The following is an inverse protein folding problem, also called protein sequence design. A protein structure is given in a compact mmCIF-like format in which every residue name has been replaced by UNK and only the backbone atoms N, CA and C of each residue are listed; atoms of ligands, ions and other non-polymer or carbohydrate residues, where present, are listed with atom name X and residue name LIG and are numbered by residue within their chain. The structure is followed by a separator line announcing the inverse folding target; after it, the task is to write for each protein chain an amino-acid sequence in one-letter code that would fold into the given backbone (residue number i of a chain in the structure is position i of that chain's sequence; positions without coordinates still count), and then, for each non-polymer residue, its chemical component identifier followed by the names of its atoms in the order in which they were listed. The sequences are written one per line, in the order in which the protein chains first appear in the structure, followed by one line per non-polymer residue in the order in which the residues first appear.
data_IF_149390109171
#
_entry.id   IF_149390109171
#
_cell.length_a   1.000
_cell.length_b   1.000
_cell.length_c   1.000
_cell.angle_alpha   90.00
_cell.angle_beta   90.00
_cell.angle_gamma   90.00
#
_symmetry.space_group_name_H-M   'P 1'
#
loop_
_entity.id
_entity.type
_entity.pdbx_description
1 polymer ?
#
# COMPACT_ATOMS: atom_id res chain seq x y z
N UNK A 1 -7.54 9.78 22.40
CA UNK A 1 -7.51 11.67 22.46
C UNK A 1 -6.18 12.20 22.11
N UNK A 2 -5.97 12.67 20.74
CA UNK A 2 -4.80 12.84 20.22
C UNK A 2 -4.04 14.23 20.96
N UNK A 3 -2.86 14.07 21.19
CA UNK A 3 -1.75 14.87 22.15
C UNK A 3 -1.44 15.71 21.29
N UNK A 4 -0.92 16.70 21.29
CA UNK A 4 -0.44 17.95 20.65
C UNK A 4 0.03 19.14 21.09
N UNK A 5 1.53 19.09 20.73
CA UNK A 5 2.58 20.45 21.65
C UNK A 5 2.57 21.19 20.71
N UNK A 6 2.49 22.24 21.50
CA UNK A 6 1.92 23.94 20.81
C UNK A 6 3.41 24.30 21.18
N UNK A 7 4.33 24.84 20.80
CA UNK A 7 5.58 25.56 20.62
C UNK A 7 5.42 26.82 20.40
N UNK A 8 5.10 27.75 21.29
CA UNK A 8 5.19 29.55 20.73
C UNK A 8 5.52 30.45 21.81
N UNK A 9 6.21 31.18 21.56
CA UNK A 9 7.06 32.32 22.42
C UNK A 9 6.03 33.35 23.12
N UNK A 10 4.97 33.43 21.92
CA UNK A 10 3.94 34.78 22.65
C UNK A 10 2.69 34.20 22.88
N UNK A 11 2.38 34.52 24.58
CA UNK A 11 1.90 34.00 25.46
C UNK A 11 0.30 34.24 24.87
N UNK A 12 -0.26 35.00 24.51
CA UNK A 12 -1.28 34.97 24.23
C UNK A 12 -1.82 34.67 22.40
N UNK A 13 -0.99 34.12 21.58
CA UNK A 13 -0.78 32.97 20.78
C UNK A 13 -1.35 31.68 21.05
N UNK A 14 0.05 31.64 21.91
CA UNK A 14 -0.20 30.09 22.25
C UNK A 14 -1.21 29.82 23.23
N UNK A 15 -1.95 30.45 24.25
CA UNK A 15 -2.97 30.59 24.37
C UNK A 15 -4.31 30.37 23.64
N UNK A 16 -4.06 31.29 23.04
CA UNK A 16 -5.77 31.16 21.78
C UNK A 16 -5.51 30.20 21.22
N UNK A 17 -4.75 29.61 20.76
CA UNK A 17 -3.85 27.85 20.03
C UNK A 17 -4.52 26.92 20.62
N UNK A 18 -4.80 26.80 22.12
CA UNK A 18 -4.40 26.12 23.07
C UNK A 18 -6.03 25.40 23.13
N UNK A 19 -6.65 27.00 23.51
CA UNK A 19 -8.19 27.23 23.71
C UNK A 19 -9.23 26.53 22.34
N UNK A 20 -8.48 26.72 21.54
CA UNK A 20 -9.23 26.68 19.95
C UNK A 20 -8.84 25.16 19.59
N UNK A 21 -7.70 24.35 19.72
CA UNK A 21 -7.54 23.45 19.34
C UNK A 21 -7.97 22.19 20.72
N UNK A 22 -8.17 22.58 22.04
CA UNK A 22 -9.11 22.10 23.12
C UNK A 22 -10.87 21.61 22.79
N UNK A 23 -11.20 22.72 22.34
CA UNK A 23 -12.86 22.94 21.78
C UNK A 23 -12.72 22.11 20.81
N UNK A 24 -11.64 21.47 20.34
CA UNK A 24 -11.80 20.78 18.76
C UNK A 24 -11.81 18.91 19.12
N UNK A 25 -11.25 19.22 20.24
CA UNK A 25 -10.90 17.38 21.15
C UNK A 25 -9.50 17.16 20.86
N UNK A 26 -8.79 18.04 20.84
CA UNK A 26 -7.03 17.50 20.86
C UNK A 26 -7.11 17.89 22.82
N UNK A 27 -5.88 16.81 23.06
CA UNK A 27 -5.21 17.09 24.34
C UNK A 27 -3.77 17.99 24.26
N UNK A 28 -4.00 19.66 24.38
CA UNK A 28 -3.01 19.76 24.53
C UNK A 28 -1.91 20.14 25.45
N UNK A 29 -0.63 20.14 25.02
CA UNK A 29 0.44 20.30 26.00
C UNK A 29 1.43 21.60 25.19
N UNK A 30 2.35 23.07 26.04
CA UNK A 30 2.42 23.90 25.63
C UNK A 30 3.79 24.48 26.15
N UNK A 31 4.20 24.90 25.17
CA UNK A 31 6.01 25.30 25.71
C UNK A 31 6.13 27.02 25.12
N UNK A 32 7.14 27.16 25.88
CA UNK A 32 7.53 28.71 25.50
C UNK A 32 8.74 28.96 24.59
N UNK A 33 9.34 27.74 24.24
CA UNK A 33 10.43 27.95 23.71
C UNK A 33 10.82 26.29 23.54
N UNK A 34 12.27 26.30 22.60
CA UNK A 34 12.12 24.98 21.90
C UNK A 34 12.93 24.07 23.51
N UNK A 35 13.41 24.59 23.77
CA UNK A 35 14.25 23.80 25.38
C UNK A 35 13.01 23.05 26.27
N UNK A 36 12.34 23.55 25.98
CA UNK A 36 11.30 23.47 27.02
C UNK A 36 10.02 21.83 26.18
N UNK A 37 9.89 22.60 25.03
CA UNK A 37 9.10 21.25 24.19
C UNK A 37 10.12 20.30 23.94
N UNK A 38 11.17 20.15 23.63
CA UNK A 38 12.11 19.02 23.31
C UNK A 38 12.27 18.16 24.94
N UNK A 39 12.03 18.51 26.17
CA UNK A 39 11.55 18.37 27.43
C UNK A 39 10.32 17.14 27.11
N UNK A 40 9.35 17.83 26.96
CA UNK A 40 8.08 17.28 26.93
C UNK A 40 7.58 16.70 25.81
N UNK A 41 8.31 16.29 24.25
CA UNK A 41 8.35 15.38 23.26
C UNK A 41 8.98 14.48 24.19
N UNK A 42 10.66 14.24 24.90
CA UNK A 42 10.90 13.24 25.00
C UNK A 42 10.01 12.62 26.31
N UNK A 43 9.41 12.93 26.89
CA UNK A 43 8.75 12.61 28.48
C UNK A 43 7.46 12.39 28.01
N UNK A 44 6.71 12.68 26.99
CA UNK A 44 4.90 12.51 26.50
C UNK A 44 4.84 11.89 25.19
N UNK A 45 5.99 12.00 24.44
CA UNK A 45 5.75 11.96 22.84
C UNK A 45 4.56 11.76 21.98
N UNK A 46 4.45 13.02 22.35
CA UNK A 46 3.27 13.85 21.31
C UNK A 46 2.69 13.57 20.00
N UNK A 47 1.22 13.74 19.97
CA UNK A 47 1.08 12.66 18.79
C UNK A 47 1.44 13.56 17.38
N UNK A 48 1.79 14.98 17.72
CA UNK A 48 2.06 15.97 16.50
C UNK A 48 3.02 17.19 17.55
N UNK A 49 3.86 17.82 17.08
CA UNK A 49 4.36 18.53 17.45
C UNK A 49 3.96 20.46 16.47
N UNK A 50 3.52 21.62 16.93
CA UNK A 50 2.95 22.49 16.13
C UNK A 50 4.13 23.75 17.08
N UNK A 51 4.99 24.19 16.16
CA UNK A 51 5.95 25.37 16.36
C UNK A 51 6.10 26.66 16.17
N UNK A 52 6.32 27.03 16.55
CA UNK A 52 7.13 28.70 15.97
C UNK A 52 8.31 28.18 15.52
N UNK A 53 8.78 29.03 14.18
CA UNK A 53 10.04 28.75 13.93
C UNK A 53 11.15 29.81 14.50
N UNK A 54 10.60 31.21 15.21
CA UNK A 54 11.60 32.40 16.17
C UNK A 54 11.38 31.83 17.35
N UNK A 55 11.93 31.47 18.03
CA UNK A 55 11.70 31.72 19.75
C UNK A 55 12.88 31.83 20.48
N UNK A 56 13.08 32.23 21.81
CA UNK A 56 14.24 32.35 22.51
C UNK A 56 14.70 30.90 22.86
N UNK A 57 16.06 30.97 23.21
CA UNK A 57 16.72 29.69 23.73
C UNK A 57 16.96 28.73 22.95
N UNK A 58 16.14 28.36 22.23
CA UNK A 58 15.95 27.04 21.33
C UNK A 58 15.20 27.49 20.25
N UNK A 59 15.52 27.34 18.92
CA UNK A 59 14.48 28.09 17.97
C UNK A 59 14.22 26.66 17.49
N UNK A 60 12.96 26.72 16.44
CA UNK A 60 11.83 25.76 15.89
C UNK A 60 13.07 24.82 14.83
N UNK A 61 13.41 25.05 14.30
CA UNK A 61 14.87 24.68 13.50
C UNK A 61 15.37 23.47 14.50
N UNK A 62 15.79 24.38 15.04
CA UNK A 62 16.97 23.51 16.01
C UNK A 62 16.32 22.63 17.12
N UNK A 63 15.02 22.76 17.26
CA UNK A 63 14.45 22.03 17.99
C UNK A 63 13.68 20.65 16.92
N UNK A 64 13.69 21.23 15.84
CA UNK A 64 13.48 19.98 15.05
C UNK A 64 14.98 18.72 14.69
N UNK A 65 15.31 19.16 14.35
CA UNK A 65 16.75 18.90 14.28
C UNK A 65 16.93 18.20 15.53
N UNK A 66 16.86 18.58 16.92
CA UNK A 66 17.55 17.48 17.99
C UNK A 66 16.26 16.61 19.07
N UNK A 67 15.32 16.81 18.19
CA UNK A 67 13.83 15.55 17.83
C UNK A 67 14.68 14.39 17.06
N UNK A 68 15.37 14.73 15.70
CA UNK A 68 15.22 13.86 14.66
C UNK A 68 16.70 13.19 15.07
N UNK A 69 17.66 13.57 16.06
CA UNK A 69 18.63 12.77 16.46
C UNK A 69 18.38 11.70 17.73
N UNK A 70 17.24 11.67 17.91
CA UNK A 70 16.44 10.58 18.85
C UNK A 70 15.48 9.64 18.05
N UNK A 71 15.42 8.13 17.87
CA UNK A 71 14.84 7.45 17.51
C UNK A 71 12.98 7.64 17.99
N UNK A 72 13.02 7.94 19.23
CA UNK A 72 11.88 7.85 19.79
C UNK A 72 11.35 9.14 19.37
N UNK A 73 11.71 10.41 18.96
CA UNK A 73 11.02 11.21 18.75
C UNK A 73 11.30 11.75 17.52
N UNK A 74 12.34 11.16 16.39
CA UNK A 74 12.22 11.91 15.03
C UNK A 74 10.85 11.73 14.04
N UNK A 75 10.08 10.59 14.74
CA UNK A 75 8.75 10.40 14.04
C UNK A 75 7.84 10.94 14.38
N UNK A 76 8.07 12.23 15.14
CA UNK A 76 6.48 12.73 15.67
C UNK A 76 6.47 14.25 14.40
N UNK A 77 5.50 14.30 14.13
CA UNK A 77 4.81 15.35 12.89
C UNK A 77 5.12 16.41 13.54
N UNK A 78 6.04 17.02 12.69
CA UNK A 78 6.30 18.68 12.92
C UNK A 78 5.42 19.49 12.14
N UNK A 79 4.83 20.72 12.62
CA UNK A 79 4.35 21.94 11.72
C UNK A 79 5.06 22.91 11.83
N UNK A 80 5.71 23.49 11.56
CA UNK A 80 5.97 24.83 11.26
C UNK A 80 4.67 26.24 11.66
N UNK A 81 4.91 27.29 12.47
CA UNK A 81 4.28 28.08 12.46
C UNK A 81 4.92 29.23 11.75
N UNK A 82 4.95 30.22 11.10
CA UNK A 82 5.94 31.33 10.67
C UNK A 82 5.17 32.44 10.02
N UNK A 83 6.10 33.64 9.89
CA UNK A 83 5.68 34.71 9.70
C UNK A 83 5.92 34.48 7.68
N UNK A 84 5.29 35.27 7.15
CA UNK A 84 5.46 35.87 5.39
C UNK A 84 7.00 36.22 5.28
N UNK A 85 7.60 36.60 5.79
CA UNK A 85 9.29 37.42 5.89
C UNK A 85 10.23 35.99 5.74
N UNK A 86 9.84 34.67 6.22
CA UNK A 86 10.78 33.53 6.75
C UNK A 86 10.93 32.60 5.80
N UNK A 87 10.20 33.13 4.51
CA UNK A 87 10.39 31.80 3.29
C UNK A 87 12.09 31.37 3.01
N UNK A 88 12.79 31.77 3.09
CA UNK A 88 13.69 31.16 3.45
C UNK A 88 14.37 30.37 4.39
N UNK A 89 14.03 29.96 5.67
CA UNK A 89 14.28 29.52 6.60
C UNK A 89 13.65 28.39 6.62
N UNK A 90 11.94 28.66 6.10
CA UNK A 90 11.18 27.32 5.61
C UNK A 90 11.70 26.40 4.58
N UNK A 91 12.89 27.09 3.83
CA UNK A 91 13.11 25.66 2.69
C UNK A 91 13.92 25.06 3.52
N UNK A 92 14.88 25.94 4.51
CA UNK A 92 15.50 25.01 5.31
C UNK A 92 15.19 23.70 6.34
N UNK A 93 14.06 24.34 6.73
CA UNK A 93 13.28 23.49 7.38
C UNK A 93 12.67 22.38 7.03
N UNK A 94 11.36 22.45 5.49
CA UNK A 94 11.48 21.40 4.27
C UNK A 94 12.69 20.05 4.60
N UNK A 95 13.64 21.01 4.20
CA UNK A 95 15.29 20.19 3.56
C UNK A 95 15.19 19.60 4.83
N UNK A 96 15.09 19.68 6.51
CA UNK A 96 15.63 19.22 7.22
C UNK A 96 14.18 18.40 7.44
N UNK A 97 13.37 17.99 6.92
CA UNK A 97 12.35 17.35 7.39
C UNK A 97 11.03 17.51 7.83
N UNK A 98 10.49 18.74 8.01
CA UNK A 98 9.13 19.43 8.75
C UNK A 98 8.45 18.73 7.71
N UNK A 99 7.28 18.60 8.24
CA UNK A 99 6.01 17.78 7.73
C UNK A 99 5.08 18.78 7.09
N UNK A 100 5.14 20.25 7.34
CA UNK A 100 4.32 21.24 6.58
C UNK A 100 4.93 22.63 7.52
N UNK A 101 4.00 23.68 6.81
CA UNK A 101 4.41 24.93 7.50
C UNK A 101 2.91 25.41 7.33
N UNK A 102 2.54 26.82 8.17
CA UNK A 102 1.40 27.51 8.28
C UNK A 102 1.74 28.98 8.14
N UNK A 103 1.63 29.74 7.19
CA UNK A 103 1.87 31.29 7.72
C UNK A 103 0.80 32.40 8.10
N UNK A 104 1.43 33.02 9.41
CA UNK A 104 0.85 33.81 10.12
C UNK A 104 0.28 34.87 8.98
N UNK A 105 -0.98 35.45 9.10
CA UNK A 105 -2.02 34.70 10.23
C UNK A 105 -2.98 33.89 9.38
N UNK A 106 -3.22 32.97 10.49
CA UNK A 106 -3.79 31.76 9.74
C UNK A 106 -5.27 31.23 10.08
N UNK A 107 -6.17 31.14 9.50
CA UNK A 107 -7.61 30.14 9.99
C UNK A 107 -7.36 29.03 10.88
N UNK A 108 -8.13 28.94 11.89
CA UNK A 108 -8.41 27.50 12.80
C UNK A 108 -8.20 26.35 11.27
N UNK A 109 -9.29 26.86 10.80
CA UNK A 109 -9.74 25.48 9.43
C UNK A 109 -8.19 25.39 9.02
N UNK A 110 -7.43 26.02 8.46
CA UNK A 110 -6.37 25.65 7.57
C UNK A 110 -5.21 24.94 9.01
N UNK A 111 -5.22 25.14 9.90
CA UNK A 111 -4.67 24.40 11.26
C UNK A 111 -4.77 23.17 11.32
N UNK A 112 -6.23 23.16 11.42
CA UNK A 112 -6.68 21.71 11.78
C UNK A 112 -6.86 21.07 10.34
N UNK A 113 -7.04 21.53 9.40
CA UNK A 113 -6.57 20.98 8.21
C UNK A 113 -5.48 20.17 7.95
N UNK A 114 -4.35 21.16 8.26
CA UNK A 114 -2.95 20.87 8.10
C UNK A 114 -2.55 19.75 9.76
N UNK A 115 -3.18 20.06 10.83
CA UNK A 115 -3.06 18.31 11.54
C UNK A 115 -3.67 17.46 11.59
N UNK A 116 -5.27 17.64 11.30
CA UNK A 116 -5.64 15.98 10.77
C UNK A 116 -4.94 15.66 9.23
N UNK A 117 -4.39 16.17 8.26
CA UNK A 117 -3.45 15.47 7.06
C UNK A 117 -2.95 14.56 7.54
N UNK A 118 -1.82 15.61 8.44
CA UNK A 118 -0.32 14.92 9.27
C UNK A 118 -0.93 13.96 10.14
N UNK A 119 -1.89 13.82 10.96
CA UNK A 119 -2.24 12.65 12.29
C UNK A 119 -2.37 11.52 10.95
N UNK A 120 -3.47 11.86 9.90
CA UNK A 120 -3.73 10.61 9.11
C UNK A 120 -2.73 10.02 8.60
N UNK A 121 -1.77 10.70 8.35
CA UNK A 121 -0.20 10.40 7.21
C UNK A 121 0.43 9.50 8.55
N UNK A 122 0.09 9.41 9.82
CA UNK A 122 1.46 8.69 10.48
C UNK A 122 0.24 7.93 11.17
N UNK A 123 -1.35 7.75 11.03
CA UNK A 123 -1.49 6.36 11.44
C UNK A 123 -2.09 5.48 10.30
N UNK A 124 -1.62 5.65 9.20
CA UNK A 124 -1.93 5.16 7.92
C UNK A 124 -0.17 4.01 7.85
N UNK A 125 0.77 5.16 7.99
CA UNK A 125 1.80 4.52 8.42
C UNK A 125 2.15 3.41 9.77
N UNK A 126 1.58 3.58 10.72
CA UNK A 126 1.32 2.85 11.22
C UNK A 126 0.60 1.47 11.04
N UNK A 127 -0.64 1.83 10.76
CA UNK A 127 -1.50 0.52 9.96
C UNK A 127 -0.41 -0.04 8.91
N UNK A 128 0.18 0.35 8.25
CA UNK A 128 1.21 -0.38 7.32
C UNK A 128 1.93 -1.63 8.04
N UNK A 129 2.57 -0.88 8.47
CA UNK A 129 3.31 -1.41 9.78
C UNK A 129 3.16 -2.61 10.77
N UNK A 130 1.75 -2.49 11.30
CA UNK A 130 1.16 -3.42 12.08
C UNK A 130 0.22 -4.76 11.21
N UNK A 131 -0.06 -4.41 10.05
CA UNK A 131 -0.65 -5.35 9.25
C UNK A 131 0.33 -6.09 8.26
N UNK A 132 1.64 -5.51 8.61
CA UNK A 132 2.89 -5.95 7.38
C UNK A 132 3.15 -7.00 8.90
N UNK A 133 3.68 -6.66 10.20
CA UNK A 133 4.06 -7.48 11.30
C UNK A 133 2.52 -8.61 11.43
N UNK A 134 1.13 -8.42 11.47
CA UNK A 134 0.46 -9.52 11.37
C UNK A 134 0.97 -10.46 10.43
N UNK A 135 1.09 -10.25 9.15
CA UNK A 135 1.09 -10.80 8.42
C UNK A 135 2.50 -11.80 7.98
N UNK A 136 3.36 -11.29 8.61
CA UNK A 136 4.31 -11.68 9.09
C UNK A 136 4.51 -13.02 9.98
N UNK A 137 3.72 -12.79 11.07
CA UNK A 137 3.56 -13.44 12.32
C UNK A 137 2.26 -14.72 11.90
N UNK A 138 1.39 -14.55 10.98
CA UNK A 138 0.37 -15.30 11.05
C UNK A 138 0.21 -16.31 9.48
N UNK A 139 0.48 -15.32 8.30
CA UNK A 139 -0.03 -16.21 7.67
C UNK A 139 1.33 -16.41 6.76
N UNK A 140 2.36 -15.94 6.50
CA UNK A 140 3.81 -16.30 5.81
C UNK A 140 4.32 -17.84 6.61
N UNK A 141 4.25 -17.84 7.86
CA UNK A 141 4.65 -19.17 8.50
C UNK A 141 3.84 -20.28 7.55
N UNK A 142 2.78 -20.14 7.82
CA UNK A 142 2.10 -21.56 7.09
C UNK A 142 1.93 -21.33 5.84
N UNK A 143 2.13 -20.51 5.13
CA UNK A 143 2.24 -20.70 3.37
C UNK A 143 3.43 -21.21 3.08
N UNK A 144 4.75 -20.68 3.47
CA UNK A 144 6.16 -21.42 3.52
C UNK A 144 5.91 -22.78 4.06
N UNK A 145 5.48 -23.19 5.01
CA UNK A 145 5.55 -24.19 5.78
C UNK A 145 4.52 -25.88 4.98
N UNK A 146 3.45 -24.77 4.39
CA UNK A 146 2.89 -25.85 4.05
C UNK A 146 3.81 -26.87 2.48
N UNK A 147 3.84 -25.97 1.94
CA UNK A 147 5.17 -26.94 0.51
C UNK A 147 6.56 -27.22 0.95
N UNK A 148 6.60 -26.55 2.05
CA UNK A 148 8.01 -27.87 2.75
C UNK A 148 7.89 -28.52 3.58
N UNK A 149 6.95 -29.11 3.84
CA UNK A 149 6.22 -30.39 4.64
C UNK A 149 6.40 -31.40 3.78
N UNK A 150 5.59 -30.89 2.69
CA UNK A 150 5.61 -31.64 1.42
C UNK A 150 6.37 -32.17 0.18
N UNK A 151 8.19 -31.30 0.33
CA UNK A 151 9.24 -31.60 0.22
C UNK A 151 9.71 -32.35 1.04
N UNK A 152 9.84 -32.32 2.19
CA UNK A 152 10.42 -32.85 3.44
C UNK A 152 9.80 -33.99 3.66
N UNK A 153 8.66 -34.58 3.76
CA UNK A 153 8.02 -35.69 4.05
C UNK A 153 8.59 -36.45 2.83
N UNK A 154 8.06 -36.13 1.39
CA UNK A 154 8.50 -37.01 0.41
C UNK A 154 10.32 -37.30 0.35
N UNK A 155 10.84 -36.61 0.63
CA UNK A 155 12.39 -36.97 0.46
C UNK A 155 12.60 -37.93 1.60
N UNK A 156 12.19 -37.76 2.68
CA UNK A 156 12.22 -38.76 3.97
C UNK A 156 12.22 -39.95 3.62
N UNK A 157 10.56 -40.37 3.17
CA UNK A 157 10.09 -41.24 2.31
C UNK A 157 11.30 -41.80 1.40
N UNK A 158 11.75 -41.27 0.44
CA UNK A 158 12.79 -41.56 -0.64
C UNK A 158 13.78 -42.40 0.36
N UNK A 159 14.78 -41.28 1.14
CA UNK A 159 15.79 -41.71 1.84
C UNK A 159 15.34 -42.94 2.56
N UNK A 160 14.34 -43.27 3.00
CA UNK A 160 14.29 -44.46 3.62
C UNK A 160 14.22 -45.24 3.36
N UNK A 161 13.04 -45.71 1.83
CA UNK A 161 12.06 -46.46 1.96
C UNK A 161 12.70 -46.55 0.32
N UNK A 162 13.96 -46.06 -0.39
CA UNK A 162 14.02 -46.44 -1.89
C UNK A 162 14.14 -47.77 -2.42
N UNK A 163 14.75 -48.79 -1.73
CA UNK A 163 14.90 -49.92 -2.25
C UNK A 163 13.70 -50.87 -2.58
N UNK A 164 12.29 -50.54 -1.68
CA UNK A 164 11.34 -50.79 -1.76
C UNK A 164 10.27 -50.11 -2.96
N UNK A 165 10.33 -49.16 -3.09
CA UNK A 165 9.41 -48.42 -4.14
C UNK A 165 9.68 -48.56 -5.45
N UNK A 166 8.71 -48.78 -6.46
CA UNK A 166 8.79 -48.90 -7.65
C UNK A 166 8.98 -47.75 -8.30
N UNK A 167 9.24 -47.63 -9.72
CA UNK A 167 9.99 -46.38 -10.55
C UNK A 167 8.55 -45.81 -10.96
N UNK A 168 7.40 -46.12 -10.60
CA UNK A 168 6.46 -44.96 -10.74
C UNK A 168 5.96 -44.21 -9.22
N UNK A 169 6.37 -44.85 -8.14
CA UNK A 169 6.15 -44.32 -6.67
C UNK A 169 7.24 -43.33 -6.82
N UNK A 170 8.74 -43.82 -6.96
CA UNK A 170 9.59 -42.48 -7.06
C UNK A 170 9.47 -41.57 -8.48
N UNK A 171 9.02 -41.57 -9.03
CA UNK A 171 8.83 -40.70 -10.26
C UNK A 171 7.44 -39.67 -9.50
N UNK A 172 6.52 -40.34 -9.13
CA UNK A 172 5.38 -39.41 -8.28
C UNK A 172 6.20 -38.68 -7.08
N UNK A 173 6.90 -39.28 -6.63
CA UNK A 173 7.44 -38.35 -5.00
C UNK A 173 8.16 -37.41 -5.77
N UNK A 174 9.05 -37.76 -6.79
CA UNK A 174 10.01 -36.83 -7.38
C UNK A 174 9.05 -35.46 -7.79
N UNK A 175 8.57 -35.90 -8.57
CA UNK A 175 7.12 -34.61 -9.16
C UNK A 175 6.32 -33.94 -8.08
N UNK A 176 5.93 -34.69 -6.83
CA UNK A 176 5.46 -33.79 -6.02
C UNK A 176 6.57 -32.80 -4.85
N UNK A 177 7.42 -33.35 -4.84
CA UNK A 177 8.75 -32.47 -4.32
C UNK A 177 9.03 -31.30 -5.56
N UNK A 178 9.32 -31.47 -7.04
CA UNK A 178 9.39 -30.30 -7.23
C UNK A 178 7.96 -29.70 -8.04
N UNK A 179 6.81 -30.02 -7.57
CA UNK A 179 5.73 -29.17 -7.96
C UNK A 179 5.42 -28.25 -6.31
N UNK A 180 5.86 -28.79 -4.92
CA UNK A 180 5.77 -28.19 -3.71
C UNK A 180 7.31 -27.17 -3.64
N UNK A 181 8.52 -27.49 -4.29
CA UNK A 181 9.45 -26.38 -4.61
C UNK A 181 9.06 -25.32 -5.67
N UNK A 182 8.12 -25.49 -6.76
CA UNK A 182 7.71 -24.02 -7.06
C UNK A 182 6.58 -23.60 -6.35
N UNK A 183 5.93 -24.36 -5.95
CA UNK A 183 5.08 -23.42 -4.66
C UNK A 183 5.48 -22.44 -4.14
N UNK A 184 6.73 -23.30 -3.57
CA UNK A 184 7.21 -22.67 -2.66
C UNK A 184 7.98 -21.33 -2.67
N UNK A 185 8.77 -21.17 -4.14
CA UNK A 185 8.98 -20.62 -4.69
C UNK A 185 8.35 -19.36 -5.51
N UNK A 186 7.27 -19.83 -5.87
CA UNK A 186 6.08 -18.44 -6.25
C UNK A 186 5.49 -17.50 -4.78
N UNK A 187 5.84 -18.49 -3.58
CA UNK A 187 5.26 -18.10 -2.40
C UNK A 187 6.35 -16.45 -1.87
N UNK A 188 7.57 -17.03 -2.14
CA UNK A 188 8.76 -16.30 -1.81
C UNK A 188 8.98 -14.85 -2.64
N UNK A 189 8.74 -15.26 -3.89
CA UNK A 189 8.57 -14.12 -5.00
C UNK A 189 7.77 -12.83 -4.87
N UNK A 190 6.09 -14.22 -4.52
CA UNK A 190 5.38 -12.89 -3.84
C UNK A 190 4.95 -11.81 -2.54
N UNK A 191 5.96 -12.54 -1.44
CA UNK A 191 6.14 -12.07 -0.74
C UNK A 191 7.37 -11.24 -1.32
N UNK A 192 8.54 -11.16 -1.67
CA UNK A 192 9.50 -10.01 -2.32
C UNK A 192 8.48 -8.62 -2.70
N UNK A 193 7.80 -9.18 -3.85
CA UNK A 193 7.14 -7.99 -4.10
C UNK A 193 6.27 -7.18 -3.84
N UNK A 194 5.84 -8.07 -2.64
CA UNK A 194 4.62 -7.58 -1.64
C UNK A 194 5.57 -6.48 -0.78
N UNK A 195 6.54 -6.59 -0.55
CA UNK A 195 7.82 -6.13 0.81
C UNK A 195 7.89 -4.92 -0.04
N UNK A 196 8.54 -4.76 -1.45
CA UNK A 196 9.00 -3.63 -2.00
C UNK A 196 7.91 -2.95 -2.55
N UNK A 197 6.31 -3.10 -2.39
CA UNK A 197 5.27 -2.55 -2.92
C UNK A 197 5.40 -1.62 -1.05
N UNK A 198 5.56 -2.38 -0.43
CA UNK A 198 5.32 -1.88 0.99
C UNK A 198 6.36 -0.60 1.40
N UNK A 199 7.80 -0.84 0.66
CA UNK A 199 8.72 0.05 1.01
C UNK A 199 8.54 1.65 -0.07
N UNK A 200 7.72 0.96 -1.13
CA UNK A 200 7.55 2.07 -2.07
C UNK A 200 6.75 3.28 -1.67
N UNK A 201 5.43 2.82 -0.74
CA UNK A 201 4.26 3.16 -0.47
C UNK A 201 5.30 4.08 0.58
N UNK A 202 5.43 3.53 1.94
CA UNK A 202 6.14 4.57 2.53
C UNK A 202 7.16 5.68 1.99
N UNK A 203 8.34 5.20 1.16
CA UNK A 203 8.75 5.79 0.45
C UNK A 203 7.64 6.91 -0.13
N UNK A 204 6.85 6.93 -0.90
CA UNK A 204 5.73 7.29 -1.53
C UNK A 204 5.21 8.87 -0.33
N UNK A 205 4.97 8.47 0.89
CA UNK A 205 4.87 9.10 1.88
C UNK A 205 5.79 10.15 2.40
N UNK A 206 6.91 10.02 1.97
CA UNK A 206 8.01 10.96 2.58
C UNK A 206 8.23 11.38 1.57
N UNK A 207 8.24 11.24 0.36
CA UNK A 207 8.89 12.24 -0.69
C UNK A 207 7.79 12.21 -1.94
N UNK A 208 6.74 13.46 -2.62
CA UNK A 208 6.29 13.21 -3.88
C UNK A 208 6.74 13.14 -5.12
N UNK A 209 7.94 13.76 -5.04
CA UNK A 209 8.90 13.68 -6.12
C UNK A 209 9.45 12.23 -6.56
N UNK A 210 9.71 11.71 -5.79
CA UNK A 210 10.25 10.36 -6.33
C UNK A 210 9.05 9.14 -7.21
N UNK A 211 7.96 9.57 -6.76
CA UNK A 211 6.61 8.93 -7.42
C UNK A 211 6.59 9.24 -9.01
N UNK A 212 6.85 10.76 -9.08
CA UNK A 212 6.42 10.74 -10.32
C UNK A 212 7.13 9.63 -11.66
N UNK A 213 8.85 10.19 -11.29
CA UNK A 213 9.35 9.13 -12.38
C UNK A 213 9.14 7.95 -12.50
N UNK A 214 8.35 7.07 -11.75
CA UNK A 214 8.57 5.90 -11.94
C UNK A 214 6.45 5.79 -12.38
N UNK A 215 5.80 6.25 -12.12
CA UNK A 215 4.41 6.24 -13.21
C UNK A 215 4.95 5.74 -14.95
N UNK A 216 5.72 5.28 -15.42
CA UNK A 216 5.92 4.85 -16.60
C UNK A 216 4.48 5.01 -17.59
N UNK A 217 4.09 5.70 -18.47
CA UNK A 217 3.49 5.16 -19.13
C UNK A 217 3.59 3.96 -20.19
N UNK A 218 2.16 3.22 -19.99
CA UNK A 218 2.64 1.98 -20.53
C UNK A 218 1.33 2.04 -21.62
N UNK A 219 1.80 1.54 -23.14
CA UNK A 219 0.66 1.36 -23.61
C UNK A 219 0.27 -0.07 -23.95
N UNK A 220 -0.91 0.11 -24.18
CA UNK A 220 -1.61 -1.41 -23.86
C UNK A 220 -2.19 -1.30 -25.91
N UNK A 221 -1.42 -2.36 -26.36
CA UNK A 221 -1.35 -2.82 -27.79
C UNK A 221 -1.85 -4.38 -27.84
N UNK A 222 -3.69 -3.91 -28.63
CA UNK A 222 -4.45 -5.28 -28.27
C UNK A 222 -3.44 -6.69 -28.46
N UNK A 223 -3.24 -6.82 -29.89
CA UNK A 223 -2.35 -8.09 -30.20
C UNK A 223 -0.92 -8.22 -29.32
N UNK A 224 -0.36 -7.24 -29.08
CA UNK A 224 0.77 -7.98 -28.11
C UNK A 224 0.36 -8.23 -27.21
N UNK A 225 -0.70 -7.58 -25.75
CA UNK A 225 -0.87 -7.61 -24.56
C UNK A 225 -1.70 -9.03 -24.81
N UNK A 226 -2.55 -8.86 -25.96
CA UNK A 226 -3.33 -10.66 -25.49
C UNK A 226 -2.67 -11.84 -25.62
N UNK A 227 -1.63 -11.68 -26.82
CA UNK A 227 -0.80 -12.54 -26.81
C UNK A 227 0.10 -13.26 -25.44
N UNK A 228 0.83 -12.06 -24.47
CA UNK A 228 1.32 -11.88 -23.02
C UNK A 228 0.45 -12.54 -22.44
N UNK A 229 -0.56 -12.19 -22.57
CA UNK A 229 -1.69 -12.69 -21.52
C UNK A 229 -2.16 -13.95 -21.57
N UNK A 230 -2.08 -14.88 -23.01
CA UNK A 230 -1.96 -16.41 -23.27
C UNK A 230 -0.99 -16.88 -23.03
N UNK A 231 0.27 -16.08 -23.11
CA UNK A 231 1.11 -16.84 -22.31
C UNK A 231 1.12 -17.34 -20.65
N UNK A 232 0.47 -16.21 -20.34
CA UNK A 232 0.95 -16.30 -18.37
C UNK A 232 -0.56 -17.22 -18.82
N UNK A 233 -2.15 -17.58 -19.09
CA UNK A 233 -2.76 -18.54 -18.65
C UNK A 233 -2.52 -20.21 -19.45
N UNK A 234 -1.31 -20.22 -20.32
CA UNK A 234 -0.88 -21.27 -20.48
C UNK A 234 0.22 -21.99 -19.58
N UNK A 235 0.53 -21.33 -19.01
CA UNK A 235 1.20 -21.89 -17.49
C UNK A 235 0.72 -22.12 -16.31
N UNK A 236 -0.82 -22.50 -16.62
CA UNK A 236 -1.93 -22.83 -15.78
C UNK A 236 -3.06 -23.96 -16.58
N UNK A 237 -2.58 -23.95 -17.82
CA UNK A 237 -3.12 -24.87 -18.70
C UNK A 237 -4.58 -24.11 -19.23
N UNK A 238 -4.64 -22.52 -19.37
CA UNK A 238 -6.01 -22.27 -19.64
C UNK A 238 -5.80 -21.14 -20.91
N UNK A 239 -5.19 -21.58 -22.02
CA UNK A 239 -4.69 -20.52 -22.71
C UNK A 239 -5.75 -20.42 -23.62
N UNK A 240 -6.66 -21.76 -24.13
CA UNK A 240 -7.67 -21.89 -24.95
C UNK A 240 -8.62 -21.88 -24.38
N UNK A 241 -8.96 -21.49 -23.39
CA UNK A 241 -10.26 -20.80 -22.39
C UNK A 241 -9.73 -19.56 -21.76
N UNK A 242 -8.95 -18.66 -22.21
CA UNK A 242 -9.02 -17.20 -22.30
C UNK A 242 -9.32 -16.76 -23.30
N UNK A 243 -10.38 -15.69 -23.14
CA UNK A 243 -10.87 -14.50 -24.28
C UNK A 243 -10.53 -12.91 -23.56
N UNK A 244 -9.26 -12.54 -24.77
CA UNK A 244 -8.82 -11.24 -24.56
C UNK A 244 -9.69 -10.29 -25.29
N UNK A 245 -10.35 -8.67 -24.92
CA UNK A 245 -10.67 -7.95 -26.14
C UNK A 245 -10.25 -6.51 -25.09
N UNK A 246 -9.41 -6.32 -25.79
CA UNK A 246 -8.50 -4.53 -25.11
C UNK A 246 -9.01 -3.73 -26.55
N UNK A 247 -8.84 -2.53 -26.16
CA UNK A 247 -8.33 -1.67 -26.85
C UNK A 247 -7.43 -0.66 -27.09
N UNK A 248 -6.48 -0.22 -27.57
CA UNK A 248 -5.65 0.46 -27.66
C UNK A 248 -5.45 1.54 -26.96
N UNK A 249 -4.51 1.81 -26.37
CA UNK A 249 -4.63 3.04 -24.82
C UNK A 249 -3.33 3.18 -24.53
N UNK A 250 -2.84 4.01 -23.75
CA UNK A 250 -1.87 4.86 -22.93
C UNK A 250 -2.23 4.62 -21.61
N UNK A 251 -1.65 3.78 -20.40
CA UNK A 251 -2.58 4.12 -18.85
C UNK A 251 -1.14 4.31 -18.38
N UNK A 252 -1.37 5.03 -17.48
CA UNK A 252 -0.19 5.33 -16.05
C UNK A 252 0.02 4.01 -15.21
N UNK A 253 0.58 3.56 -16.13
CA UNK A 253 0.89 2.30 -14.73
C UNK A 253 2.71 2.00 -15.46
N UNK A 254 3.62 0.89 -14.82
CA UNK A 254 4.48 0.48 -15.37
C UNK A 254 4.21 -0.75 -16.06
N UNK A 255 5.18 -1.41 -16.94
CA UNK A 255 5.42 -2.68 -17.42
C UNK A 255 4.75 -3.92 -17.06
N UNK A 256 6.13 -3.78 -15.74
CA UNK A 256 5.75 -4.45 -15.06
C UNK A 256 4.98 -4.15 -13.66
N UNK A 257 4.54 -3.96 -13.25
CA UNK A 257 3.58 -3.31 -12.23
C UNK A 257 2.12 -4.15 -13.04
N UNK A 258 2.10 -3.83 -14.48
CA UNK A 258 1.05 -4.19 -15.79
C UNK A 258 1.02 -5.66 -15.43
N UNK A 259 1.89 -6.10 -15.64
CA UNK A 259 2.26 -7.97 -15.79
C UNK A 259 2.02 -8.56 -14.44
N UNK A 260 2.62 -7.71 -13.07
CA UNK A 260 2.08 -8.50 -11.75
C UNK A 260 0.74 -8.54 -11.37
N UNK A 261 -0.13 -7.63 -11.97
CA UNK A 261 -1.55 -7.35 -11.44
C UNK A 261 -2.33 -8.47 -12.75
N UNK A 262 -1.82 -8.21 -13.78
CA UNK A 262 -2.39 -9.54 -14.88
C UNK A 262 -1.93 -10.74 -14.40
N UNK A 263 -1.28 -11.36 -14.04
CA UNK A 263 -0.63 -12.54 -13.85
C UNK A 263 -1.24 -12.93 -12.35
N UNK A 264 -1.71 -11.94 -11.52
CA UNK A 264 -2.01 -12.44 -10.18
C UNK A 264 -3.85 -12.59 -10.50
N UNK A 265 -4.34 -12.05 -11.03
CA UNK A 265 -6.01 -11.96 -11.22
C UNK A 265 -6.27 -13.20 -12.45
N UNK A 266 -5.00 -13.70 -14.05
CA UNK A 266 -5.37 -14.85 -14.60
C UNK A 266 -5.21 -15.98 -13.08
N UNK A 267 -4.29 -16.24 -12.76
CA UNK A 267 -3.65 -16.84 -11.64
C UNK A 267 -4.87 -17.25 -10.46
N UNK A 268 -5.42 -16.15 -10.09
CA UNK A 268 -7.03 -16.58 -9.39
C UNK A 268 -7.80 -16.95 -10.36
N UNK A 269 -8.57 -16.38 -11.14
CA UNK A 269 -9.38 -16.98 -12.51
C UNK A 269 -9.48 -18.51 -12.75
N UNK A 270 -7.91 -18.83 -12.62
CA UNK A 270 -7.65 -20.05 -13.39
C UNK A 270 -7.48 -21.27 -11.61
N UNK A 271 -7.05 -21.03 -11.04
CA UNK A 271 -7.51 -21.16 -9.71
C UNK A 271 -9.09 -22.07 -9.26
N UNK A 272 -9.49 -21.01 -9.57
CA UNK A 272 -11.28 -20.98 -8.72
C UNK A 272 -12.27 -21.04 -9.55
N UNK A 273 -11.83 -21.33 -11.11
CA UNK A 273 -12.87 -22.12 -12.34
C UNK A 273 -12.37 -23.62 -12.88
N UNK A 274 -13.29 -24.44 -13.63
CA UNK A 274 -13.13 -25.59 -14.00
C UNK A 274 -12.16 -24.96 -15.26
N UNK A 275 -11.52 -25.87 -15.97
CA UNK A 275 -10.74 -25.65 -17.36
C UNK A 275 -11.34 -25.64 -18.23
N UNK A 276 -12.99 -26.06 -18.71
CA UNK A 276 -12.74 -26.18 -19.48
C UNK A 276 -14.00 -24.47 -19.62
N UNK A 277 -13.97 -23.66 -18.54
CA UNK A 277 -15.01 -22.62 -18.38
C UNK A 277 -14.09 -21.58 -18.98
N UNK A 278 -14.64 -20.37 -19.60
CA UNK A 278 -13.78 -19.57 -20.20
C UNK A 278 -13.76 -18.28 -19.37
N UNK A 279 -12.44 -17.93 -19.48
CA UNK A 279 -11.62 -16.52 -18.50
C UNK A 279 -11.95 -15.58 -19.67
N UNK A 280 -12.69 -14.22 -19.33
CA UNK A 280 -12.84 -13.08 -20.65
C UNK A 280 -12.16 -11.95 -19.57
N UNK A 281 -11.58 -11.10 -20.52
CA UNK A 281 -10.93 -10.15 -20.19
C UNK A 281 -11.01 -9.24 -21.38
N UNK A 282 -11.50 -8.17 -21.37
CA UNK A 282 -12.12 -7.02 -21.94
C UNK A 282 -11.69 -5.74 -20.68
N UNK A 283 -11.39 -4.44 -21.93
CA UNK A 283 -10.44 -3.62 -21.63
C UNK A 283 -10.42 -2.15 -22.68
N UNK A 284 -11.21 -1.02 -21.93
CA UNK A 284 -11.95 -0.46 -22.65
C UNK A 284 -11.76 0.95 -22.08
N UNK A 285 -11.76 2.82 -22.81
CA UNK A 285 -11.63 3.49 -21.87
C UNK A 285 -12.85 4.07 -21.34
N UNK A 286 -13.29 4.50 -20.43
CA UNK A 286 -14.34 5.16 -19.96
C UNK A 286 -13.88 6.26 -19.04
N UNK A 287 -14.36 7.28 -19.23
CA UNK A 287 -14.17 8.44 -18.30
C UNK A 287 -12.51 9.20 -18.86
N UNK A 288 -11.90 9.20 -17.37
CA UNK A 288 -10.75 9.55 -17.19
C UNK A 288 -9.84 8.01 -16.97
N UNK A 289 -10.79 6.58 -17.01
CA UNK A 289 -9.60 5.57 -16.61
C UNK A 289 -9.80 4.54 -17.86
N UNK A 290 -8.87 3.90 -18.30
CA UNK A 290 -9.14 2.65 -18.84
C UNK A 290 -9.50 1.63 -17.79
N UNK A 291 -10.71 1.04 -18.29
CA UNK A 291 -11.48 0.04 -17.36
C UNK A 291 -11.41 -1.19 -17.80
N UNK A 292 -10.29 -2.04 -17.23
CA UNK A 292 -9.87 -3.59 -17.30
C UNK A 292 -11.25 -4.63 -16.25
N UNK A 293 -11.67 -5.36 -17.03
CA UNK A 293 -12.99 -6.48 -16.04
C UNK A 293 -12.06 -8.21 -16.75
N UNK A 294 -11.59 -8.84 -15.46
CA UNK A 294 -11.67 -9.85 -15.86
C UNK A 294 -12.80 -10.90 -15.13
N UNK A 295 -13.63 -11.54 -16.14
CA UNK A 295 -14.53 -12.53 -15.20
C UNK A 295 -14.56 -13.70 -15.37
N UNK A 296 -14.55 -14.60 -14.59
CA UNK A 296 -14.26 -16.52 -14.60
C UNK A 296 -15.80 -16.69 -14.18
N UNK A 297 -16.28 -18.14 -14.79
CA UNK A 297 -17.27 -18.94 -14.00
C UNK A 297 -16.88 -19.90 -13.26
N UNK A 298 -15.99 -20.01 -12.02
CA UNK A 298 -15.78 -20.64 -11.27
C UNK A 298 -16.85 -19.91 -10.21
N UNK A 299 -16.23 -21.07 -8.94
CA UNK A 299 -16.51 -21.26 -7.62
C UNK A 299 -17.54 -19.89 -7.02
N UNK A 300 -17.36 -18.96 -7.19
CA UNK A 300 -17.52 -17.69 -6.70
C UNK A 300 -17.34 -17.30 -5.43
N UNK A 301 -17.40 -15.87 -4.97
CA UNK A 301 -17.00 -15.73 -3.37
C UNK A 301 -18.44 -15.44 -2.68
N UNK A 302 -18.22 -15.60 -1.10
CA UNK A 302 -19.39 -14.75 -0.52
C UNK A 302 -19.44 -13.45 -0.42
N UNK A 303 -20.71 -13.01 -0.11
CA UNK A 303 -20.87 -11.62 0.08
C UNK A 303 -20.13 -11.06 1.13
N UNK A 304 -20.10 -11.68 2.52
CA UNK A 304 -19.44 -11.36 3.25
C UNK A 304 -18.06 -10.88 3.17
N UNK A 305 -17.54 -11.47 2.04
CA UNK A 305 -15.79 -11.14 1.74
C UNK A 305 -15.69 -10.41 0.70
N UNK A 306 -17.05 -9.94 -0.25
CA UNK A 306 -16.91 -9.16 -0.87
C UNK A 306 -16.99 -7.79 -0.32
N UNK A 307 -17.93 -7.68 0.75
CA UNK A 307 -18.31 -6.25 1.24
C UNK A 307 -17.05 -6.02 2.31
N UNK A 308 -16.00 -6.88 2.74
CA UNK A 308 -14.73 -6.43 3.22
C UNK A 308 -13.85 -5.74 2.33
N UNK A 309 -13.71 -5.61 1.20
CA UNK A 309 -13.13 -5.23 -0.26
C UNK A 309 -13.83 -3.67 -0.35
N UNK A 310 -15.33 -3.40 -0.83
CA UNK A 310 -15.71 -2.67 -1.39
C UNK A 310 -16.10 -1.76 -0.11
N UNK A 311 -16.05 -1.57 0.64
CA UNK A 311 -15.87 -0.88 2.41
C UNK A 311 -14.47 0.50 2.08
N UNK A 312 -13.57 -0.44 1.39
CA UNK A 312 -11.93 0.26 1.45
C UNK A 312 -11.81 1.56 -0.08
N UNK A 313 -13.11 1.25 -1.00
CA UNK A 313 -12.68 1.94 -2.23
C UNK A 313 -13.93 3.33 -2.20
N UNK A 314 -14.84 3.32 -0.86
CA UNK A 314 -15.82 4.50 -0.97
C UNK A 314 -14.81 5.68 0.25
N UNK A 315 -13.84 5.25 1.10
CA UNK A 315 -13.53 5.91 2.21
C UNK A 315 -12.22 6.40 2.72
N UNK A 316 -11.15 5.19 1.47
CA UNK A 316 -9.65 6.10 1.27
C UNK A 316 -9.06 5.16 2.57
N UNK A 317 -9.81 4.70 3.54
CA UNK A 317 -9.46 3.66 4.77
C UNK A 317 -8.54 2.65 4.00
N UNK A 318 -7.50 2.46 4.76
CA UNK A 318 -6.52 1.22 4.51
C UNK A 318 -6.77 0.00 5.07
N UNK A 319 -6.05 -1.02 4.68
CA UNK A 319 -6.67 -2.78 3.93
C UNK A 319 -6.63 -2.92 5.75
N UNK A 320 -7.46 -3.53 6.44
CA UNK A 320 -6.83 -4.36 7.43
C UNK A 320 -7.16 -5.47 6.64
N UNK A 321 -5.93 -6.33 6.31
CA UNK A 321 -5.73 -7.66 5.58
C UNK A 321 -6.46 -8.52 6.58
N UNK A 322 -7.83 -8.37 5.59
CA UNK A 322 -8.92 -9.92 5.79
C UNK A 322 -8.04 -11.20 5.63
N UNK A 323 -8.79 -11.96 6.61
CA UNK A 323 -8.72 -13.52 6.87
C UNK A 323 -9.23 -14.13 5.41
N UNK A 324 -8.47 -14.56 4.76
CA UNK A 324 -9.41 -15.06 3.37
C UNK A 324 -8.56 -14.75 2.18
N UNK A 325 -8.01 -13.45 1.80
CA UNK A 325 -7.58 -13.13 0.87
C UNK A 325 -6.04 -13.70 0.52
N UNK A 326 -5.40 -14.06 -0.30
CA UNK A 326 -4.10 -14.22 -0.92
C UNK A 326 -3.29 -12.99 -0.80
N UNK A 327 -2.29 -13.41 -0.72
CA UNK A 327 -1.17 -12.47 -0.96
C UNK A 327 -1.10 -11.81 -2.47
N UNK A 328 -1.99 -12.34 -3.21
CA UNK A 328 -1.81 -12.19 -4.73
C UNK A 328 -2.77 -11.15 -4.79
N UNK A 329 -4.59 -11.09 -4.04
CA UNK A 329 -5.37 -9.74 -4.98
C UNK A 329 -4.78 -8.51 -3.64
N UNK A 330 -4.02 -8.97 -2.41
CA UNK A 330 -3.45 -7.91 -2.07
C UNK A 330 -2.26 -6.97 -2.73
N UNK A 331 -1.30 -7.59 -3.49
CA UNK A 331 -0.19 -7.10 -4.23
C UNK A 331 -1.13 -6.17 -5.56
N UNK A 332 -2.10 -6.76 -6.49
CA UNK A 332 -3.27 -6.47 -6.95
C UNK A 332 -3.48 -4.64 -6.53
N UNK A 333 -4.04 -4.90 -5.68
CA UNK A 333 -4.91 -3.36 -4.60
C UNK A 333 -3.61 -2.60 -4.41
N UNK A 334 -2.81 -3.18 -3.79
CA UNK A 334 -1.96 -1.99 -3.92
C UNK A 334 -1.35 -1.16 -5.05
N UNK A 335 -0.79 -2.17 -5.83
CA UNK A 335 -0.62 -1.79 -7.38
C UNK A 335 -1.62 -0.81 -7.85
N UNK A 336 -2.35 -0.74 -7.68
CA UNK A 336 -4.00 -0.14 -8.48
C UNK A 336 -3.52 1.37 -7.21
N UNK A 337 -3.82 1.28 -6.15
CA UNK A 337 -3.77 2.22 -5.01
C UNK A 337 -2.44 3.52 -5.38
N UNK A 338 -1.39 2.71 -5.65
CA UNK A 338 0.24 3.51 -5.98
C UNK A 338 -0.24 3.92 -7.68
N UNK A 339 -1.11 3.51 -8.28
CA UNK A 339 -1.10 4.16 -10.03
C UNK A 339 -2.75 4.88 -9.73
N UNK A 340 -2.60 5.55 -8.55
CA UNK A 340 -4.44 6.36 -8.29
C UNK A 340 -5.76 5.72 -9.11
N UNK A 341 -5.73 4.03 -9.13
CA UNK A 341 -6.94 3.09 -9.52
C UNK A 341 -8.07 3.00 -8.80
N UNK A 342 -8.73 2.24 -9.50
CA UNK A 342 -9.67 1.42 -8.34
C UNK A 342 -9.85 0.07 -8.82
N UNK A 343 -10.10 -0.86 -7.89
CA UNK A 343 -10.31 -2.06 -7.93
C UNK A 343 -11.66 -2.50 -7.41
N UNK A 344 -12.56 -3.17 -7.76
CA UNK A 344 -14.44 -3.54 -7.70
C UNK A 344 -13.89 -5.22 -7.78
N UNK A 345 -15.34 -5.72 -7.40
CA UNK A 345 -15.08 -7.11 -6.98
C UNK A 345 -16.73 -7.37 -6.98
N UNK A 346 -16.92 -8.20 -7.93
CA UNK A 346 -18.64 -8.70 -8.02
C UNK A 346 -18.43 -9.73 -8.38
N UNK A 347 -19.14 -10.70 -7.51
CA UNK A 347 -19.17 -12.26 -7.59
C UNK A 347 -20.80 -13.00 -7.15
N UNK A 348 -21.10 -13.77 -7.48
CA UNK A 348 -22.27 -15.10 -6.91
C UNK A 348 -21.81 -16.35 -6.87
N UNK A 349 -21.89 -16.92 -5.39
CA UNK A 349 -20.90 -18.03 -5.33
C UNK A 349 -21.72 -19.23 -6.16
N UNK A 350 -20.85 -19.86 -6.28
CA UNK A 350 -20.86 -20.75 -7.32
C UNK A 350 -21.49 -20.74 -9.09
N UNK A 351 -21.23 -19.26 -9.32
CA UNK A 351 -21.85 -18.75 -10.70
C UNK A 351 -20.55 -18.01 -11.03
N UNK A 352 -20.12 -16.92 -10.70
CA UNK A 352 -19.22 -16.29 -11.13
C UNK A 352 -18.25 -15.27 -10.04
N UNK A 353 -16.67 -15.02 -10.57
CA UNK A 353 -16.40 -13.72 -9.97
C UNK A 353 -16.13 -12.62 -11.31
N UNK A 354 -16.22 -11.18 -11.36
CA UNK A 354 -15.94 -10.10 -11.64
C UNK A 354 -15.18 -9.23 -11.19
N UNK A 355 -13.79 -9.32 -11.51
CA UNK A 355 -12.98 -8.04 -11.11
C UNK A 355 -12.96 -7.29 -12.16
N UNK A 356 -13.57 -5.61 -11.58
CA UNK A 356 -13.23 -4.69 -12.56
C UNK A 356 -12.12 -3.51 -12.00
N UNK A 357 -11.00 -3.29 -12.67
CA UNK A 357 -9.75 -2.06 -11.94
C UNK A 357 -9.82 -1.07 -13.31
N UNK A 358 -9.54 -0.17 -12.49
CA UNK A 358 -9.26 1.61 -13.48
C UNK A 358 -8.47 1.79 -13.52
N UNK A 359 -7.73 1.89 -14.23
CA UNK A 359 -5.96 2.85 -14.36
C UNK A 359 -6.18 3.81 -15.40
N UNK A 360 -5.71 5.34 -14.70
CA UNK A 360 -5.48 6.67 -14.85
C UNK A 360 -5.30 6.54 -16.52
N UNK A 361 -5.65 7.16 -17.86
CA UNK A 361 -5.60 7.54 -18.37
C UNK A 361 -4.60 8.39 -18.38
N UNK A 362 -3.83 8.87 -19.60
CA UNK A 362 -2.92 9.84 -19.71
C UNK A 362 -3.75 10.99 -20.26
N UNK A 363 -3.80 11.98 -19.15
CA UNK A 363 -4.32 13.50 -19.47
C UNK A 363 -3.52 14.01 -20.82
N UNK A 364 -4.21 14.04 -22.07
CA UNK A 364 -3.80 15.11 -22.69
C UNK A 364 -3.33 16.13 -22.07
N UNK A 365 -2.67 16.74 -22.56
CA UNK A 365 -2.00 18.07 -21.86
C UNK A 365 -2.27 18.82 -23.16
N UNK A 366 -4.05 19.72 -23.28
CA UNK A 366 -4.21 20.09 -24.12
C UNK A 366 -3.61 21.32 -24.40
N UNK A 367 -2.86 21.52 -25.58
CA UNK A 367 -1.91 22.28 -26.51
C UNK A 367 -2.25 23.59 -26.30
#
# INVERSE_FOLDING_TARGET
MKTILVVEDEKDLRLNLQEMLEREGFNILTAANGVEALKLARTIEPDLILSDIRMPEMDGLELLKALQENSDTANIPFIFLTAKVEMQDLRDGMVMGADDYLVKPFKIDDVLSAINSRLRKKENHHKIIDDFKKMLSRKIPHELLTPLVGILGFSEILEKDVESLSEDEIRMMAEKIKSSGKRLQRRIEKFTIYLDLVNQITAKNENKSYYSERNALFEIDPTCNSLKLKNIAASFNRAESLNVHLDKTAVCISEENFAIVMNELIENAAKFSEKDTPIEITGKSEDDYYKIEIKDYGIGMDGIKINKIDLFNQNGKEFEVSEGFGIGLTIVQKIISLCNGFLKIESEPGSFTKISLGLQLRKRLAV
#
